data_IF_635472290681
#
_entry.id   IF_635472290681
#
_cell.length_a   1.000
_cell.length_b   1.000
_cell.length_c   1.000
_cell.angle_alpha   90.00
_cell.angle_beta   90.00
_cell.angle_gamma   90.00
#
_symmetry.space_group_name_H-M   'P 1'
#
loop_
_entity.id
_entity.type
_entity.pdbx_description
1 polymer ?
#
# COMPACT_ATOMS: atom_id res chain seq x y z
N UNK A 1 -3.97 18.87 13.28
CA UNK A 1 -3.95 18.38 12.03
C UNK A 1 -3.43 16.75 12.66
N UNK A 2 -4.07 15.45 12.82
CA UNK A 2 -3.46 14.64 13.46
C UNK A 2 -3.58 13.59 11.64
N UNK A 3 -2.47 13.81 11.59
CA UNK A 3 -1.70 12.78 10.53
C UNK A 3 -1.67 11.06 11.32
N UNK A 4 -3.12 10.22 10.06
CA UNK A 4 -2.53 9.01 10.24
C UNK A 4 -0.76 8.75 9.98
N UNK A 5 -0.19 7.85 10.98
CA UNK A 5 1.02 7.58 10.71
C UNK A 5 1.19 7.37 9.74
N UNK A 6 2.95 8.15 9.17
CA UNK A 6 3.07 7.97 7.67
C UNK A 6 3.92 6.78 7.87
N UNK A 7 4.18 5.91 8.51
CA UNK A 7 3.99 4.88 8.09
C UNK A 7 3.54 3.81 9.10
N UNK A 8 3.35 3.20 8.15
CA UNK A 8 2.51 1.70 8.06
C UNK A 8 3.42 1.02 9.00
N UNK A 9 3.18 0.03 10.17
CA UNK A 9 4.70 -0.55 10.30
C UNK A 9 4.73 -1.65 9.60
N UNK A 10 6.12 -1.60 8.98
CA UNK A 10 6.68 -3.00 8.29
C UNK A 10 6.36 -4.25 9.11
N UNK A 11 6.53 -4.18 10.43
CA UNK A 11 7.01 -5.59 11.07
C UNK A 11 5.82 -6.27 11.53
N UNK A 12 5.79 -7.56 11.85
CA UNK A 12 5.45 -8.97 12.75
C UNK A 12 5.01 -8.25 13.86
N UNK A 13 6.11 -7.35 14.65
CA UNK A 13 5.67 -6.70 15.83
C UNK A 13 5.48 -5.39 15.25
N UNK A 14 3.95 -5.28 15.51
CA UNK A 14 2.98 -3.77 14.95
C UNK A 14 3.62 -2.67 15.54
N UNK A 15 3.62 -1.90 15.06
CA UNK A 15 4.37 -0.46 15.93
C UNK A 15 3.62 -0.38 16.52
N UNK A 16 4.36 0.06 17.75
CA UNK A 16 3.43 0.60 19.38
C UNK A 16 3.25 2.40 18.40
N UNK A 17 1.48 1.67 18.16
CA UNK A 17 0.79 3.00 18.24
C UNK A 17 1.29 4.35 20.06
N UNK A 18 2.03 4.88 19.68
CA UNK A 18 2.64 5.52 20.99
C UNK A 18 1.59 6.87 21.52
N UNK A 19 0.79 6.68 20.81
CA UNK A 19 -0.37 8.05 20.92
C UNK A 19 -1.62 7.79 20.61
N UNK A 20 -2.60 8.66 21.65
CA UNK A 20 -4.30 8.52 21.11
C UNK A 20 -4.61 8.82 19.55
N UNK A 21 -4.65 8.05 18.13
CA UNK A 21 -5.70 8.63 17.65
C UNK A 21 -6.64 9.63 17.78
N UNK A 22 -7.22 9.89 18.66
CA UNK A 22 -8.23 10.99 19.11
C UNK A 22 -7.85 12.10 19.77
N UNK A 23 -6.84 12.17 20.43
CA UNK A 23 -6.22 13.30 20.97
C UNK A 23 -4.89 13.51 21.14
N UNK A 24 -4.14 12.82 20.62
CA UNK A 24 -2.81 12.60 20.46
C UNK A 24 -2.04 12.39 21.65
N UNK A 25 -2.50 12.23 23.20
CA UNK A 25 -1.89 11.61 24.47
C UNK A 25 -1.06 10.36 24.50
N UNK A 26 -0.43 10.96 24.76
CA UNK A 26 1.16 9.20 24.80
C UNK A 26 1.23 8.59 26.23
N UNK A 27 1.14 9.18 26.83
CA UNK A 27 0.28 8.61 28.18
C UNK A 27 -0.01 8.12 28.94
N UNK A 28 -1.15 7.42 28.04
CA UNK A 28 -2.38 6.18 28.37
C UNK A 28 -1.70 4.56 27.69
N UNK A 29 -2.66 4.13 28.53
CA UNK A 29 -3.05 2.85 28.08
C UNK A 29 -3.84 3.10 26.68
N UNK A 30 -3.18 2.31 25.78
CA UNK A 30 -4.14 2.68 24.69
C UNK A 30 -4.93 1.45 23.93
N UNK A 31 -6.16 1.44 23.67
CA UNK A 31 -6.79 0.70 23.42
C UNK A 31 -6.60 0.56 21.60
N UNK A 32 -6.61 -0.74 20.88
CA UNK A 32 -6.44 -0.85 19.50
C UNK A 32 -8.09 -0.81 19.03
N UNK A 33 -8.70 0.11 18.06
CA UNK A 33 -9.78 -0.39 17.12
C UNK A 33 -9.50 -1.62 16.89
N UNK A 34 -10.74 -2.56 17.33
CA UNK A 34 -11.51 -4.21 16.85
C UNK A 34 -11.59 -4.10 15.72
N UNK A 35 -11.61 -3.37 14.93
CA UNK A 35 -11.86 -3.98 14.04
C UNK A 35 -10.64 -3.39 12.54
N UNK A 36 -9.95 -2.58 12.97
CA UNK A 36 -8.63 -2.55 11.69
C UNK A 36 -7.71 -2.41 12.25
N UNK A 37 -7.19 -2.85 13.67
CA UNK A 37 -6.07 -2.78 14.55
C UNK A 37 -5.20 -1.85 14.41
N UNK A 38 -4.91 -1.20 13.63
CA UNK A 38 -4.28 -0.41 13.45
C UNK A 38 -4.11 1.35 14.04
N UNK A 39 -5.42 2.16 14.25
CA UNK A 39 -5.73 3.12 15.61
C UNK A 39 -5.77 2.89 16.58
N UNK A 40 -5.61 3.68 17.58
CA UNK A 40 -5.45 3.02 19.11
C UNK A 40 -6.08 4.40 19.59
N UNK A 41 -6.57 4.28 20.71
CA UNK A 41 -7.41 5.31 21.69
C UNK A 41 -7.14 5.28 22.86
N UNK A 42 -7.61 6.27 24.12
CA UNK A 42 -7.28 5.84 25.16
C UNK A 42 -8.68 5.50 25.80
N UNK A 43 -9.66 5.31 25.05
CA UNK A 43 -10.94 5.50 25.94
C UNK A 43 -11.68 5.29 24.37
N UNK A 44 -13.20 5.04 25.37
CA UNK A 44 -14.25 4.39 23.73
C UNK A 44 -15.17 6.35 23.67
N UNK A 45 -14.65 7.07 24.09
CA UNK A 45 -15.18 8.96 23.97
C UNK A 45 -14.09 9.55 22.71
N UNK A 46 -12.98 8.84 22.98
CA UNK A 46 -11.61 9.43 21.70
C UNK A 46 -12.19 8.45 20.50
N UNK A 47 -12.09 7.21 20.52
CA UNK A 47 -13.13 6.64 19.50
C UNK A 47 -14.30 7.17 19.14
N UNK A 48 -15.09 7.15 19.62
CA UNK A 48 -16.05 8.08 19.17
C UNK A 48 -16.13 9.42 18.71
N UNK A 49 -15.08 10.50 19.07
CA UNK A 49 -14.97 11.51 18.46
C UNK A 49 -14.47 11.67 17.13
N UNK A 50 -13.29 10.31 17.11
CA UNK A 50 -13.08 10.20 15.91
C UNK A 50 -13.73 9.31 14.72
N UNK A 51 -14.92 8.71 14.99
CA UNK A 51 -15.42 7.64 14.35
C UNK A 51 -15.72 8.45 13.07
N UNK A 52 -16.05 9.69 13.13
CA UNK A 52 -16.65 9.84 11.84
C UNK A 52 -15.82 9.99 10.80
N UNK A 53 -14.32 10.49 11.01
CA UNK A 53 -12.81 10.31 10.24
C UNK A 53 -12.33 9.20 10.20
N UNK A 54 -12.58 8.41 11.03
CA UNK A 54 -11.97 6.92 11.03
C UNK A 54 -12.60 6.21 10.21
N UNK A 55 -14.40 6.08 10.37
CA UNK A 55 -15.16 5.36 9.86
C UNK A 55 -14.71 4.67 8.41
N UNK A 56 -14.48 5.31 7.44
CA UNK A 56 -13.89 5.58 6.08
C UNK A 56 -12.51 4.51 5.88
N UNK A 57 -11.51 4.94 6.75
CA UNK A 57 -10.37 4.47 6.62
C UNK A 57 -10.28 3.49 7.27
N UNK A 58 -11.44 3.18 8.22
CA UNK A 58 -11.38 1.81 8.92
C UNK A 58 -11.55 0.37 8.03
N UNK A 59 -12.60 1.00 7.41
CA UNK A 59 -13.42 -0.04 6.23
C UNK A 59 -12.24 -0.46 5.44
N UNK A 60 -11.74 0.27 4.88
CA UNK A 60 -10.38 0.25 3.96
C UNK A 60 -9.67 -0.37 3.68
N UNK A 61 -8.77 -0.39 5.49
CA UNK A 61 -7.53 -0.67 6.17
C UNK A 61 -8.12 -2.11 6.26
N UNK A 62 -9.79 -2.94 6.69
CA UNK A 62 -9.80 -4.10 6.64
C UNK A 62 -9.75 -4.83 5.70
N UNK A 63 -10.17 -4.22 4.50
CA UNK A 63 -10.04 -4.77 2.80
C UNK A 63 -8.58 -5.08 2.66
N UNK A 64 -7.86 -4.27 2.90
CA UNK A 64 -5.90 -4.25 2.61
C UNK A 64 -5.52 -5.00 3.63
N UNK A 65 -5.53 -5.45 4.71
CA UNK A 65 -5.53 -5.92 5.64
C UNK A 65 -6.12 -7.96 5.14
N UNK A 66 -7.32 -7.84 4.77
CA UNK A 66 -8.07 -9.13 4.07
C UNK A 66 -6.87 -9.23 2.80
N UNK A 67 -6.82 -8.47 2.23
CA UNK A 67 -5.80 -8.96 0.57
C UNK A 67 -4.15 -9.09 1.00
N UNK A 68 -3.76 -8.20 2.60
CA UNK A 68 -2.32 -8.98 3.13
C UNK A 68 -2.61 -10.04 3.74
N UNK A 69 -3.61 -10.66 4.03
CA UNK A 69 -3.38 -11.94 4.70
C UNK A 69 -3.54 -13.27 3.34
N UNK A 70 -3.47 -12.53 2.13
CA UNK A 70 -3.48 -13.65 1.11
C UNK A 70 -2.24 -13.35 0.54
N UNK A 71 -1.47 -12.77 0.64
CA UNK A 71 -0.13 -12.79 0.49
C UNK A 71 0.92 -14.15 0.15
N UNK A 72 1.42 -14.57 -0.60
CA UNK A 72 1.94 -15.96 -0.13
C UNK A 72 2.97 -15.16 1.06
N UNK A 73 3.30 -16.50 1.53
CA UNK A 73 3.69 -16.62 3.18
C UNK A 73 5.27 -16.37 2.67
N UNK A 74 6.01 -16.84 1.34
CA UNK A 74 7.39 -16.76 0.79
C UNK A 74 7.54 -15.42 0.94
N UNK A 75 7.00 -14.18 0.31
CA UNK A 75 7.13 -13.24 0.85
C UNK A 75 7.26 -12.08 2.08
N UNK A 76 6.58 -12.58 2.80
CA UNK A 76 6.15 -12.14 4.16
C UNK A 76 7.11 -12.76 5.08
N UNK A 77 7.82 -13.79 4.87
CA UNK A 77 9.29 -14.74 5.48
C UNK A 77 10.53 -14.21 5.13
N UNK A 78 10.33 -13.42 3.92
CA UNK A 78 11.66 -13.26 3.25
C UNK A 78 12.42 -12.10 3.99
N UNK A 79 13.56 -12.54 4.72
CA UNK A 79 13.90 -11.18 5.48
C UNK A 79 14.44 -9.67 4.63
N UNK A 80 14.64 -9.91 3.57
CA UNK A 80 14.60 -8.98 2.41
C UNK A 80 13.67 -7.06 3.02
N UNK A 81 12.22 -8.34 3.44
CA UNK A 81 11.49 -7.06 3.24
C UNK A 81 11.27 -6.61 5.35
N UNK A 82 11.18 -5.81 5.27
CA UNK A 82 11.04 -5.34 6.55
C UNK A 82 9.18 -5.62 7.05
N UNK A 83 8.52 -5.38 6.13
CA UNK A 83 7.18 -5.48 6.09
C UNK A 83 6.09 -5.35 4.78
N UNK A 84 5.07 -4.90 5.09
CA UNK A 84 3.94 -4.80 4.58
C UNK A 84 2.98 -2.83 4.74
N UNK A 85 3.24 -2.49 3.93
CA UNK A 85 2.63 -1.15 3.71
C UNK A 85 1.66 -0.59 2.61
N UNK A 86 0.38 0.32 3.52
CA UNK A 86 -0.56 0.26 2.29
C UNK A 86 -0.76 1.33 1.67
N UNK A 87 0.38 2.64 1.84
CA UNK A 87 0.71 3.80 1.78
C UNK A 87 1.79 3.91 0.04
N UNK A 88 0.90 4.21 -1.44
CA UNK A 88 2.06 4.50 -2.19
C UNK A 88 3.40 4.83 -1.55
N UNK A 89 3.22 5.88 -0.64
CA UNK A 89 4.29 6.94 -0.11
C UNK A 89 5.52 6.04 0.42
N UNK A 90 5.20 4.81 0.83
CA UNK A 90 5.93 4.02 1.30
C UNK A 90 7.07 3.36 0.53
N UNK A 91 6.64 3.62 -1.34
CA UNK A 91 7.59 3.29 -2.36
C UNK A 91 8.68 3.94 -1.80
N UNK A 92 10.14 3.58 -2.72
CA UNK A 92 11.43 4.67 -2.27
C UNK A 92 11.31 5.24 -4.10
N UNK A 93 11.68 6.52 -3.80
CA UNK A 93 12.14 7.10 -5.35
C UNK A 93 13.33 6.28 -5.92
N UNK A 94 13.41 6.37 -7.41
CA UNK A 94 14.53 5.80 -8.39
C UNK A 94 15.97 5.56 -7.17
N UNK A 95 16.19 6.88 -7.23
CA UNK A 95 17.63 7.26 -6.26
C UNK A 95 17.83 6.25 -5.26
N UNK A 96 16.70 6.19 -4.16
CA UNK A 96 16.86 5.12 -3.51
C UNK A 96 16.74 3.64 -3.50
N UNK A 97 15.90 3.30 -4.60
CA UNK A 97 15.49 2.09 -5.03
C UNK A 97 16.94 1.52 -5.33
N UNK A 98 17.89 2.81 -6.07
CA UNK A 98 18.62 1.85 -6.63
C UNK A 98 19.97 1.67 -5.82
N UNK A 99 20.24 2.64 -4.62
CA UNK A 99 20.98 2.49 -3.33
C UNK A 99 20.80 1.53 -2.22
N UNK A 100 19.24 1.51 -2.01
CA UNK A 100 18.84 0.47 -0.75
C UNK A 100 18.06 -0.53 -1.00
N UNK A 101 17.16 -0.73 -2.28
CA UNK A 101 16.44 -1.18 -2.26
C UNK A 101 14.62 -0.77 -1.66
N UNK A 102 13.76 -1.82 -2.38
CA UNK A 102 12.53 -1.47 -1.70
C UNK A 102 12.47 -2.08 -0.06
N UNK A 103 12.71 -1.91 0.68
CA UNK A 103 12.17 -2.88 1.77
C UNK A 103 10.91 -2.95 2.66
N UNK A 104 9.97 -1.98 2.10
CA UNK A 104 8.43 -2.67 2.47
C UNK A 104 8.03 -3.06 1.23
N UNK A 105 6.90 -4.38 1.09
CA UNK A 105 6.13 -4.69 0.30
C UNK A 105 4.47 -4.12 0.12
N UNK A 106 4.86 -3.14 -0.50
CA UNK A 106 3.30 -1.72 -0.67
C UNK A 106 2.08 -2.86 -1.15
N UNK A 107 0.90 -2.34 -0.75
CA UNK A 107 -0.09 -3.45 -1.25
C UNK A 107 -0.75 -1.97 -1.71
N UNK A 108 -1.76 -2.25 -3.06
CA UNK A 108 -2.39 -1.25 -3.68
C UNK A 108 -3.76 -1.79 -4.41
N UNK A 109 -4.60 -1.36 -4.70
CA UNK A 109 -6.29 -1.75 -4.84
C UNK A 109 -6.08 -1.18 -6.12
N UNK A 110 -6.38 -2.19 -7.85
CA UNK A 110 -6.40 -1.69 -8.70
C UNK A 110 -8.05 -1.39 -8.80
N UNK A 111 -8.39 0.28 -8.99
CA UNK A 111 -9.70 0.96 -9.54
C UNK A 111 -9.56 1.58 -10.94
N UNK A 112 -8.60 1.36 -12.19
CA UNK A 112 -8.93 1.31 -13.37
C UNK A 112 -7.87 0.92 -14.04
N UNK A 113 -8.17 0.79 -15.88
CA UNK A 113 -7.18 0.01 -16.69
C UNK A 113 -7.88 1.09 -18.20
N UNK A 114 -6.28 1.05 -18.39
CA UNK A 114 -6.54 1.78 -19.83
C UNK A 114 -5.37 0.47 -20.48
N UNK A 115 -5.57 0.13 -21.56
CA UNK A 115 -4.93 -1.43 -22.53
C UNK A 115 -4.29 -0.67 -23.68
N UNK A 116 -3.18 -0.43 -23.94
CA UNK A 116 -2.69 0.10 -25.01
C UNK A 116 -2.56 -1.52 -26.32
N UNK A 117 -1.47 -1.52 -27.14
CA UNK A 117 -1.26 -2.08 -28.49
C UNK A 117 0.01 -2.78 -27.58
N UNK A 118 0.97 -2.13 -26.92
CA UNK A 118 2.30 -2.63 -26.14
C UNK A 118 2.73 -2.21 -24.69
N UNK A 119 1.45 -1.97 -23.94
CA UNK A 119 1.75 -0.99 -22.70
C UNK A 119 0.49 -1.09 -21.87
N UNK A 120 0.22 -1.65 -20.86
CA UNK A 120 -0.84 -2.23 -19.72
C UNK A 120 -0.70 -0.40 -19.25
N UNK A 121 -1.79 0.07 -18.82
CA UNK A 121 -1.52 1.08 -17.45
C UNK A 121 -2.72 0.64 -16.73
N UNK A 122 -2.31 0.65 -15.56
CA UNK A 122 -3.27 0.88 -14.61
C UNK A 122 -3.53 1.47 -13.27
N UNK A 123 -4.63 2.33 -12.95
CA UNK A 123 -4.59 3.07 -12.02
C UNK A 123 -5.03 2.10 -11.06
N UNK A 124 -4.31 2.76 -9.49
CA UNK A 124 -4.10 2.23 -8.15
C UNK A 124 -4.31 3.11 -7.38
N UNK A 125 -5.03 2.61 -6.31
CA UNK A 125 -5.36 3.02 -4.88
C UNK A 125 -4.51 3.07 -3.92
N UNK A 126 -4.31 3.59 -2.51
CA UNK A 126 -3.66 2.89 -1.73
C UNK A 126 -4.80 3.74 -0.39
N UNK A 127 -4.66 3.13 1.00
CA UNK A 127 -5.59 2.76 1.86
C UNK A 127 -5.94 3.62 2.15
N UNK A 128 -5.27 5.51 1.42
CA UNK A 128 -5.74 6.50 1.68
C UNK A 128 -6.37 7.25 0.98
N UNK A 129 -6.59 6.60 -0.10
CA UNK A 129 -7.14 6.61 -1.75
C UNK A 129 -6.23 8.09 -2.28
N UNK A 130 -4.96 8.25 -2.05
CA UNK A 130 -3.84 8.43 -2.55
C UNK A 130 -3.74 7.48 -4.13
N UNK A 131 -4.08 8.08 -5.51
CA UNK A 131 -3.58 7.38 -6.37
C UNK A 131 -2.51 7.15 -7.20
N UNK A 132 -2.29 6.77 -8.31
CA UNK A 132 -0.98 6.40 -9.26
C UNK A 132 -1.28 5.39 -9.96
N UNK A 133 -0.23 5.32 -11.40
CA UNK A 133 -0.55 4.74 -12.28
C UNK A 133 0.90 3.36 -11.98
N UNK A 134 0.53 2.25 -12.32
CA UNK A 134 1.29 0.95 -12.68
C UNK A 134 1.22 1.00 -14.38
N UNK A 135 2.29 1.03 -14.76
CA UNK A 135 2.57 0.80 -16.06
C UNK A 135 3.47 -0.25 -16.57
N UNK A 136 2.26 -1.54 -17.20
CA UNK A 136 3.33 -2.18 -17.52
C UNK A 136 3.91 -2.25 -18.66
N UNK A 137 5.01 -2.43 -18.74
CA UNK A 137 6.16 -2.62 -20.41
C UNK A 137 7.23 -3.72 -20.00
N UNK A 138 6.43 -4.39 -20.46
CA UNK A 138 7.11 -6.12 -21.01
C UNK A 138 8.11 -5.73 -22.05
N UNK A 139 9.06 -6.82 -22.09
CA UNK A 139 9.79 -7.13 -23.42
C UNK A 139 9.13 -8.28 -24.15
N UNK A 140 8.79 -9.29 -23.65
CA UNK A 140 7.93 -9.92 -24.28
C UNK A 140 6.62 -10.31 -23.80
N UNK A 141 6.07 -10.52 -25.51
CA UNK A 141 4.69 -10.32 -25.57
C UNK A 141 3.49 -11.22 -24.91
N UNK A 142 4.48 -12.93 -24.39
CA UNK A 142 3.48 -13.55 -24.11
C UNK A 142 3.25 -13.54 -22.54
N UNK A 143 4.09 -12.52 -21.74
CA UNK A 143 3.63 -12.00 -20.52
C UNK A 143 2.84 -10.79 -20.63
N UNK A 144 2.67 -10.35 -21.34
CA UNK A 144 1.70 -9.48 -21.86
C UNK A 144 0.26 -9.83 -21.65
N UNK A 145 -0.11 -10.79 -22.89
CA UNK A 145 -1.14 -11.59 -23.04
C UNK A 145 -1.42 -12.23 -21.68
N UNK A 146 -1.00 -12.77 -20.74
CA UNK A 146 -1.02 -13.24 -19.28
C UNK A 146 -1.27 -12.57 -18.16
N UNK A 147 -1.40 -10.63 -18.49
CA UNK A 147 -1.84 -9.96 -17.49
C UNK A 147 -2.81 -9.25 -17.69
N UNK A 148 -3.64 -9.48 -18.78
CA UNK A 148 -5.10 -8.99 -18.92
C UNK A 148 -6.00 -9.12 -17.80
N UNK A 149 -6.07 -11.13 -17.95
CA UNK A 149 -6.91 -11.58 -16.84
C UNK A 149 -6.81 -11.15 -14.98
N UNK A 150 -5.18 -10.75 -15.23
CA UNK A 150 -5.08 -10.24 -13.98
C UNK A 150 -5.21 -8.96 -13.41
N UNK A 151 -5.58 -7.93 -14.60
CA UNK A 151 -6.29 -7.09 -14.41
C UNK A 151 -7.54 -6.46 -13.94
N UNK A 152 -8.17 -6.94 -12.99
CA UNK A 152 -9.07 -6.86 -12.77
C UNK A 152 -9.36 -5.94 -11.58
N UNK A 153 -10.86 -4.71 -11.82
CA UNK A 153 -11.35 -3.59 -10.76
C UNK A 153 -11.60 -4.54 -9.68
N UNK A 154 -10.79 -3.80 -8.56
CA UNK A 154 -11.23 -4.28 -7.12
C UNK A 154 -9.94 -5.35 -7.09
N UNK A 155 -9.53 -5.64 -7.30
CA UNK A 155 -7.51 -6.79 -7.69
C UNK A 155 -6.67 -5.81 -6.70
N UNK A 156 -6.26 -6.35 -5.74
CA UNK A 156 -5.23 -6.04 -4.95
C UNK A 156 -3.66 -6.93 -5.10
N UNK A 157 -2.85 -5.73 -5.15
CA UNK A 157 -1.41 -6.32 -5.79
C UNK A 157 -0.63 -5.97 -4.80
N UNK A 158 0.33 -6.74 -4.64
CA UNK A 158 1.61 -6.35 -3.86
C UNK A 158 2.91 -5.86 -4.80
N UNK A 159 3.59 -5.02 -4.58
CA UNK A 159 4.37 -4.60 -5.24
C UNK A 159 5.78 -4.41 -4.55
N UNK A 160 6.45 -5.70 -4.89
CA UNK A 160 7.72 -6.32 -4.16
C UNK A 160 9.29 -5.25 -4.75
N UNK A 161 9.27 -5.15 -5.68
CA UNK A 161 10.61 -4.47 -6.24
C UNK A 161 10.16 -3.78 -7.37
N UNK A 162 9.89 -2.18 -7.22
CA UNK A 162 10.09 -1.13 -7.94
C UNK A 162 9.66 -0.03 -7.23
N UNK A 163 10.62 0.86 -8.22
CA UNK A 163 10.53 2.66 -7.58
C UNK A 163 9.14 3.14 -7.63
N UNK A 164 9.03 4.41 -7.51
CA UNK A 164 8.34 5.77 -7.83
C UNK A 164 9.45 6.20 -8.92
N UNK A 165 8.85 6.73 -9.99
CA UNK A 165 9.36 7.35 -11.47
C UNK A 165 8.63 8.65 -11.29
N UNK A 166 9.13 10.16 -11.10
CA UNK A 166 8.73 10.90 -11.83
C UNK A 166 8.11 11.14 -13.25
N UNK A 167 6.57 10.72 -13.51
CA UNK A 167 6.27 11.13 -14.78
C UNK A 167 5.89 12.86 -15.49
N UNK A 168 6.26 13.11 -14.59
CA UNK A 168 5.91 14.99 -14.63
C UNK A 168 6.80 15.33 -13.93
N UNK A 169 7.31 16.75 -14.21
CA UNK A 169 7.69 17.33 -13.43
C UNK A 169 6.73 18.32 -12.94
N UNK A 170 5.99 19.29 -13.89
CA UNK A 170 5.27 20.07 -13.56
C UNK A 170 3.85 19.71 -13.05
N UNK A 171 3.25 18.17 -12.85
CA UNK A 171 2.54 17.68 -12.29
C UNK A 171 2.55 17.15 -11.13
N UNK A 172 4.03 16.50 -10.74
CA UNK A 172 4.76 15.82 -9.71
C UNK A 172 4.02 14.36 -9.81
N UNK A 173 3.34 14.37 -10.87
CA UNK A 173 2.61 12.87 -11.01
C UNK A 173 3.61 11.67 -10.86
N UNK A 174 3.64 10.76 -10.03
CA UNK A 174 4.49 9.65 -9.68
C UNK A 174 3.61 8.19 -10.44
N UNK A 175 4.49 7.17 -11.33
CA UNK A 175 3.90 6.30 -11.54
C UNK A 175 5.13 5.25 -11.35
N UNK A 176 4.80 4.12 -11.11
CA UNK A 176 5.30 2.63 -10.97
C UNK A 176 5.68 2.12 -12.50
N UNK A 177 6.60 1.57 -12.35
CA UNK A 177 6.57 1.13 -13.93
C UNK A 177 7.21 -0.33 -13.47
N UNK A 178 6.42 -1.24 -13.98
CA UNK A 178 6.91 -2.73 -14.27
C UNK A 178 7.57 -3.12 -15.08
N UNK A 179 8.49 -3.84 -15.63
CA UNK A 179 9.26 -4.38 -16.58
C UNK A 179 9.30 -6.22 -16.28
N UNK A 180 9.16 -6.74 -15.25
CA UNK A 180 8.96 -8.07 -14.93
C UNK A 180 7.57 -8.49 -14.23
N UNK A 181 7.10 -9.70 -14.20
CA UNK A 181 6.14 -10.25 -13.19
C UNK A 181 7.11 -10.19 -12.02
N UNK A 182 8.56 -10.56 -12.12
CA UNK A 182 9.06 -10.39 -10.52
C UNK A 182 8.93 -9.73 -9.42
N UNK A 183 8.41 -8.23 -10.24
CA UNK A 183 8.50 -7.05 -9.56
C UNK A 183 7.06 -6.80 -8.75
N UNK A 184 6.04 -7.57 -9.24
CA UNK A 184 4.92 -7.39 -8.17
C UNK A 184 4.05 -9.19 -7.86
N UNK A 185 2.94 -8.87 -7.43
CA UNK A 185 2.38 -9.89 -7.06
C UNK A 185 1.15 -9.83 -7.01
N UNK A 186 -0.14 -10.59 -7.63
CA UNK A 186 -1.25 -10.25 -7.92
C UNK A 186 -1.69 -11.07 -6.66
N UNK A 187 -3.19 -10.82 -5.64
CA UNK A 187 -3.30 -11.42 -4.53
C UNK A 187 -4.57 -11.82 -5.16
N UNK A 188 -4.70 -12.82 -4.98
CA UNK A 188 -6.00 -13.81 -5.46
C UNK A 188 -8.02 -13.46 -4.66
#
# INVERSE_FOLDING_TARGET
MATLPTEFPATRQGARVTSCTGCSNENAELKRCTRCLLAAYCNRECQRKDFRRHKTTCGEIVKFNAARDKIDPVYLRNPFFMGVSYCIGSLPETSHFNFLGQRLIVVVEIIGRVLYENSSTVKVRDVTNQFTHIIFKFKDTDEMAGLEYKLRLGTYVAILQAPLRISSYVNKTTDILIESLSQIYFIP
#
